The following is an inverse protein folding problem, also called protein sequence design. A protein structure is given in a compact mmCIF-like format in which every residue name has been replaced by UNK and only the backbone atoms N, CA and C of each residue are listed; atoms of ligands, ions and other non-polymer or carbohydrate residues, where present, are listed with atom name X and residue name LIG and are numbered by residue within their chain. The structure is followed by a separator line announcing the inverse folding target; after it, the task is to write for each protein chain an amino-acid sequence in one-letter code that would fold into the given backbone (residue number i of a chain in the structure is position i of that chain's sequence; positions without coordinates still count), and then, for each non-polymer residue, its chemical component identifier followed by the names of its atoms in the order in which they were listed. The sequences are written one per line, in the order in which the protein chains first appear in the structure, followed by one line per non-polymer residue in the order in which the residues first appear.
data_IF_093910817449
#
_entry.id   IF_093910817449
#
_cell.length_a   1.000
_cell.length_b   1.000
_cell.length_c   1.000
_cell.angle_alpha   90.00
_cell.angle_beta   90.00
_cell.angle_gamma   90.00
#
_symmetry.space_group_name_H-M   'P 1'
#
loop_
_entity.id
_entity.type
_entity.pdbx_description
1 polymer ?
2 non-polymer ?
3 non-polymer ?
4 non-polymer ?
5 water ?
#
# COMPACT_ATOMS: atom_id res chain seq x y z
N UNK A 21 -22.78 10.57 -5.08
CA UNK A 21 -22.50 9.39 -5.89
C UNK A 21 -21.84 8.31 -5.05
N UNK A 22 -22.21 7.05 -5.30
CA UNK A 22 -21.74 5.91 -4.52
C UNK A 22 -20.91 5.00 -5.43
N UNK A 23 -19.87 4.41 -4.86
CA UNK A 23 -18.98 3.49 -5.56
C UNK A 23 -18.96 2.15 -4.85
N UNK A 24 -18.75 1.09 -5.63
CA UNK A 24 -18.83 -0.28 -5.12
C UNK A 24 -17.45 -0.82 -4.78
N UNK A 25 -17.39 -1.58 -3.70
CA UNK A 25 -16.20 -2.36 -3.32
C UNK A 25 -16.62 -3.82 -3.28
N UNK A 26 -16.29 -4.57 -4.33
CA UNK A 26 -16.67 -5.97 -4.41
C UNK A 26 -15.67 -6.83 -3.66
N UNK A 27 -16.18 -7.68 -2.77
CA UNK A 27 -15.37 -8.63 -2.01
C UNK A 27 -15.94 -10.01 -2.29
N UNK A 28 -15.16 -10.82 -3.01
CA UNK A 28 -15.63 -12.13 -3.45
C UNK A 28 -15.50 -13.16 -2.33
N UNK A 29 -16.51 -14.03 -2.23
CA UNK A 29 -16.55 -15.08 -1.22
C UNK A 29 -16.83 -16.42 -1.90
N UNK A 30 -16.08 -17.46 -1.59
CA UNK A 30 -16.38 -18.78 -2.16
C UNK A 30 -17.53 -19.45 -1.42
N UNK A 31 -18.07 -20.50 -2.06
CA UNK A 31 -19.18 -21.24 -1.45
C UNK A 31 -18.72 -21.98 -0.19
N UNK A 32 -17.51 -22.54 -0.22
CA UNK A 32 -16.94 -23.23 0.93
C UNK A 32 -15.88 -22.33 1.55
N UNK A 33 -15.98 -22.14 2.86
CA UNK A 33 -15.15 -21.18 3.60
C UNK A 33 -14.44 -21.91 4.73
N UNK A 34 -13.14 -21.66 4.85
CA UNK A 34 -12.33 -22.22 5.92
C UNK A 34 -12.07 -21.14 6.97
N UNK A 35 -12.52 -21.38 8.20
CA UNK A 35 -12.30 -20.46 9.30
C UNK A 35 -11.05 -20.85 10.07
N UNK A 36 -10.32 -19.84 10.56
CA UNK A 36 -9.12 -20.10 11.32
C UNK A 36 -8.16 -18.94 11.36
N UNK A 37 -7.81 -18.39 10.19
CA UNK A 37 -6.85 -17.31 10.11
C UNK A 37 -6.93 -16.58 8.77
N UNK A 38 -7.97 -16.87 8.00
CA UNK A 38 -8.12 -16.27 6.68
C UNK A 38 -8.78 -14.90 6.78
N UNK A 39 -8.22 -13.94 6.04
CA UNK A 39 -8.81 -12.62 5.92
C UNK A 39 -9.00 -12.30 4.44
N UNK A 40 -10.08 -11.59 4.13
CA UNK A 40 -10.35 -11.15 2.77
C UNK A 40 -10.15 -9.65 2.69
N UNK A 41 -9.88 -9.17 1.48
CA UNK A 41 -9.60 -7.76 1.26
C UNK A 41 -10.36 -7.28 0.03
N UNK A 42 -10.89 -6.05 0.12
CA UNK A 42 -11.44 -5.39 -1.03
C UNK A 42 -10.85 -4.00 -1.17
N UNK A 43 -10.92 -3.47 -2.38
CA UNK A 43 -10.40 -2.14 -2.64
C UNK A 43 -11.19 -1.48 -3.76
N UNK A 44 -11.18 -0.15 -3.76
CA UNK A 44 -11.82 0.64 -4.80
C UNK A 44 -11.03 1.94 -4.96
N UNK A 45 -10.73 2.30 -6.20
CA UNK A 45 -10.04 3.54 -6.50
C UNK A 45 -11.07 4.63 -6.78
N UNK A 46 -10.99 5.72 -6.02
CA UNK A 46 -11.96 6.80 -6.06
C UNK A 46 -11.50 7.91 -6.99
N UNK A 47 -12.43 8.72 -7.52
CA UNK A 47 -12.05 9.81 -8.43
C UNK A 47 -11.18 10.83 -7.72
N UNK A 48 -10.47 11.68 -8.49
CA UNK A 48 -9.59 12.67 -7.87
C UNK A 48 -10.36 13.74 -7.10
N UNK A 49 -9.83 14.13 -5.95
CA UNK A 49 -10.34 15.21 -5.13
C UNK A 49 -9.21 16.19 -4.85
N UNK A 50 -9.54 17.46 -4.60
CA UNK A 50 -8.48 18.45 -4.35
C UNK A 50 -7.63 18.08 -3.14
N UNK A 51 -6.34 18.42 -3.23
CA UNK A 51 -5.38 18.01 -2.22
C UNK A 51 -5.72 18.57 -0.84
N UNK A 52 -6.19 19.82 -0.79
CA UNK A 52 -6.49 20.44 0.50
C UNK A 52 -7.62 19.72 1.21
N UNK A 53 -8.56 19.14 0.48
CA UNK A 53 -9.70 18.46 1.09
C UNK A 53 -9.35 17.12 1.70
N UNK A 54 -8.15 16.58 1.43
CA UNK A 54 -7.75 15.31 2.01
C UNK A 54 -7.30 15.44 3.46
N UNK A 55 -7.16 16.66 3.97
CA UNK A 55 -6.75 16.84 5.36
C UNK A 55 -7.86 16.40 6.30
N UNK A 56 -7.47 15.69 7.36
CA UNK A 56 -8.38 15.14 8.37
C UNK A 56 -9.41 14.19 7.76
N UNK A 57 -9.17 13.70 6.55
CA UNK A 57 -10.08 12.76 5.91
C UNK A 57 -9.89 11.38 6.52
N UNK A 58 -10.99 10.80 7.03
CA UNK A 58 -10.93 9.50 7.68
C UNK A 58 -12.09 8.64 7.20
N UNK A 59 -11.87 7.34 7.10
CA UNK A 59 -12.96 6.43 6.73
C UNK A 59 -14.00 6.36 7.85
N UNK A 60 -15.27 6.45 7.46
CA UNK A 60 -16.40 6.34 8.38
C UNK A 60 -17.28 5.19 7.90
N UNK A 61 -17.29 4.10 8.65
CA UNK A 61 -17.99 2.89 8.25
C UNK A 61 -19.30 2.73 9.01
N UNK A 62 -20.23 2.00 8.40
CA UNK A 62 -21.53 1.72 9.00
C UNK A 62 -21.80 0.22 9.11
N UNK A 63 -20.75 -0.60 9.05
CA UNK A 63 -20.92 -2.05 9.11
C UNK A 63 -21.17 -2.49 10.55
N UNK A 64 -21.46 -3.78 10.70
CA UNK A 64 -21.58 -4.40 12.02
C UNK A 64 -20.24 -4.73 12.63
N UNK A 65 -19.14 -4.48 11.92
CA UNK A 65 -17.79 -4.73 12.41
C UNK A 65 -17.09 -3.39 12.57
N UNK A 66 -16.81 -3.02 13.82
CA UNK A 66 -16.19 -1.73 14.09
C UNK A 66 -14.77 -1.68 13.53
N UNK A 67 -14.44 -0.55 12.91
CA UNK A 67 -13.10 -0.35 12.36
C UNK A 67 -12.08 -0.30 13.49
N UNK A 68 -10.86 -0.77 13.19
CA UNK A 68 -9.79 -0.77 14.18
C UNK A 68 -9.47 0.66 14.58
N UNK A 69 -9.42 0.89 15.90
CA UNK A 69 -9.23 2.25 16.42
C UNK A 69 -7.86 2.82 16.10
N UNK A 70 -6.87 1.97 15.82
CA UNK A 70 -5.52 2.47 15.57
C UNK A 70 -5.37 3.09 14.18
N UNK A 71 -6.25 2.76 13.24
CA UNK A 71 -6.13 3.32 11.90
C UNK A 71 -6.54 4.79 11.90
N UNK A 72 -7.60 5.13 12.64
CA UNK A 72 -8.04 6.52 12.73
C UNK A 72 -7.11 7.38 13.57
N UNK A 73 -6.09 6.79 14.20
CA UNK A 73 -5.14 7.58 14.97
C UNK A 73 -4.19 8.33 14.02
N UNK A 74 -3.43 9.24 14.61
CA UNK A 74 -2.53 10.11 13.84
C UNK A 74 -1.23 9.37 13.55
N UNK A 75 -0.77 9.45 12.31
CA UNK A 75 0.56 9.03 11.92
C UNK A 75 1.31 10.25 11.39
N UNK A 76 2.46 10.54 11.97
CA UNK A 76 3.24 11.70 11.55
C UNK A 76 3.86 11.45 10.18
N UNK A 77 3.58 12.34 9.24
CA UNK A 77 4.14 12.28 7.90
C UNK A 77 5.00 13.51 7.65
N UNK A 78 6.05 13.32 6.85
CA UNK A 78 6.77 14.44 6.26
C UNK A 78 6.19 14.70 4.88
N UNK A 79 5.59 15.87 4.70
CA UNK A 79 4.97 16.21 3.43
C UNK A 79 5.96 16.94 2.54
N UNK A 80 6.17 16.43 1.33
CA UNK A 80 7.09 17.01 0.37
C UNK A 80 6.28 17.45 -0.85
N UNK A 81 6.28 18.76 -1.12
CA UNK A 81 5.63 19.31 -2.29
C UNK A 81 6.67 20.06 -3.10
N UNK A 82 6.35 20.31 -4.37
CA UNK A 82 7.18 21.15 -5.23
C UNK A 82 6.34 22.30 -5.77
N UNK A 83 7.01 23.40 -6.09
CA UNK A 83 6.32 24.58 -6.56
C UNK A 83 7.26 25.39 -7.46
N UNK A 84 6.65 26.28 -8.25
CA UNK A 84 7.38 27.15 -9.16
C UNK A 84 6.43 28.15 -9.76
N UNK A 85 7.01 29.17 -10.39
CA UNK A 85 6.20 30.24 -10.97
C UNK A 85 5.27 29.70 -12.05
N UNK A 86 5.84 29.01 -13.04
CA UNK A 86 5.08 28.24 -14.03
C UNK A 86 4.11 29.13 -14.83
N UNK A 87 4.63 30.27 -15.32
CA UNK A 87 3.87 31.06 -16.26
C UNK A 87 3.81 30.35 -17.62
N UNK A 88 2.87 30.71 -18.48
CA UNK A 88 2.78 30.06 -19.80
C UNK A 88 4.08 30.23 -20.58
N UNK A 89 4.67 29.10 -20.94
CA UNK A 89 5.92 29.10 -21.69
C UNK A 89 7.17 29.37 -20.88
N UNK A 90 7.04 29.54 -19.56
CA UNK A 90 8.18 29.91 -18.73
C UNK A 90 9.06 28.70 -18.46
N UNK A 91 10.33 28.78 -18.85
CA UNK A 91 11.30 27.71 -18.64
C UNK A 91 12.43 28.10 -17.69
N UNK A 92 12.54 29.37 -17.30
CA UNK A 92 13.63 29.82 -16.46
C UNK A 92 13.10 30.82 -15.45
N UNK A 93 13.87 30.98 -14.36
CA UNK A 93 13.48 31.83 -13.23
C UNK A 93 12.14 31.41 -12.65
N UNK A 94 11.89 30.10 -12.61
CA UNK A 94 10.69 29.54 -12.01
C UNK A 94 10.78 29.44 -10.49
N UNK A 95 11.98 29.55 -9.92
CA UNK A 95 12.20 29.30 -8.50
C UNK A 95 11.70 27.91 -8.11
N UNK A 96 11.99 26.93 -8.96
CA UNK A 96 11.59 25.56 -8.70
C UNK A 96 12.24 25.05 -7.42
N UNK A 97 11.42 24.60 -6.48
CA UNK A 97 11.91 24.18 -5.17
C UNK A 97 10.95 23.15 -4.58
N UNK A 98 11.42 22.48 -3.54
CA UNK A 98 10.61 21.56 -2.76
C UNK A 98 10.54 22.06 -1.31
N UNK A 99 9.42 21.78 -0.66
CA UNK A 99 9.18 22.21 0.71
C UNK A 99 8.79 20.99 1.54
N UNK A 100 9.47 20.79 2.65
CA UNK A 100 9.18 19.70 3.58
C UNK A 100 8.48 20.26 4.81
N UNK A 101 7.36 19.65 5.19
CA UNK A 101 6.61 20.05 6.37
C UNK A 101 6.16 18.80 7.11
N UNK A 102 6.01 18.92 8.42
CA UNK A 102 5.49 17.84 9.25
C UNK A 102 3.98 17.97 9.33
N UNK A 103 3.26 16.94 8.88
CA UNK A 103 1.80 16.94 8.87
C UNK A 103 1.29 15.68 9.55
N UNK A 104 0.05 15.78 10.04
CA UNK A 104 -0.63 14.67 10.70
C UNK A 104 -1.67 14.09 9.74
N UNK A 105 -1.51 12.81 9.41
CA UNK A 105 -2.45 12.10 8.53
C UNK A 105 -3.13 10.98 9.30
N UNK A 106 -4.45 10.93 9.23
CA UNK A 106 -5.23 9.88 9.85
C UNK A 106 -5.89 9.02 8.77
N UNK A 107 -6.04 7.74 9.09
CA UNK A 107 -6.74 6.82 8.21
C UNK A 107 -5.92 6.22 7.09
N UNK A 108 -4.65 6.59 6.95
CA UNK A 108 -3.82 5.97 5.93
C UNK A 108 -3.48 4.53 6.34
N UNK A 109 -3.06 3.75 5.36
CA UNK A 109 -2.84 2.31 5.56
C UNK A 109 -1.50 2.09 6.25
N UNK A 110 -1.45 2.48 7.52
CA UNK A 110 -0.31 2.22 8.38
C UNK A 110 -0.69 1.13 9.37
N UNK A 111 -0.37 -0.12 9.02
CA UNK A 111 -0.72 -1.27 9.85
C UNK A 111 0.33 -1.50 10.91
N UNK A 112 -0.11 -1.80 12.12
CA UNK A 112 0.79 -2.07 13.24
C UNK A 112 1.08 -3.57 13.32
N UNK A 113 2.10 -3.89 14.13
CA UNK A 113 2.51 -5.28 14.29
C UNK A 113 1.37 -6.10 14.89
N UNK A 114 1.07 -7.23 14.25
CA UNK A 114 0.02 -8.17 14.68
C UNK A 114 -1.36 -7.54 14.66
N UNK A 115 -1.56 -6.47 13.88
CA UNK A 115 -2.89 -5.85 13.81
C UNK A 115 -3.86 -6.72 13.03
N UNK A 116 -3.40 -7.37 11.96
CA UNK A 116 -4.28 -8.21 11.16
C UNK A 116 -4.73 -9.43 11.95
N UNK A 117 -3.82 -10.05 12.70
CA UNK A 117 -4.17 -11.23 13.48
C UNK A 117 -5.12 -10.86 14.63
N UNK A 118 -4.86 -9.75 15.31
CA UNK A 118 -5.74 -9.33 16.40
C UNK A 118 -7.11 -8.94 15.86
N UNK A 119 -7.16 -8.31 14.67
CA UNK A 119 -8.45 -7.95 14.09
C UNK A 119 -9.24 -9.18 13.70
N UNK A 120 -8.58 -10.27 13.33
CA UNK A 120 -9.29 -11.50 13.01
C UNK A 120 -9.95 -12.08 14.26
N UNK A 121 -9.19 -12.21 15.35
CA UNK A 121 -9.75 -12.77 16.58
C UNK A 121 -10.74 -11.82 17.25
N UNK A 122 -10.69 -10.53 16.93
CA UNK A 122 -11.63 -9.56 17.47
C UNK A 122 -12.80 -9.29 16.54
N UNK A 123 -12.81 -9.89 15.35
CA UNK A 123 -13.86 -9.67 14.35
C UNK A 123 -13.98 -8.18 14.01
N UNK A 124 -12.84 -7.51 13.92
CA UNK A 124 -12.78 -6.10 13.60
C UNK A 124 -12.21 -5.92 12.19
N UNK A 125 -12.72 -4.90 11.50
CA UNK A 125 -12.24 -4.58 10.17
C UNK A 125 -11.04 -3.65 10.24
N UNK A 126 -10.28 -3.62 9.15
CA UNK A 126 -9.18 -2.67 8.97
C UNK A 126 -9.51 -1.87 7.73
N UNK A 127 -10.02 -0.65 7.92
CA UNK A 127 -10.43 0.23 6.84
C UNK A 127 -9.48 1.40 6.76
N UNK A 128 -8.78 1.53 5.63
CA UNK A 128 -7.77 2.56 5.46
C UNK A 128 -7.70 2.93 3.98
N UNK A 129 -6.96 3.99 3.67
CA UNK A 129 -6.87 4.47 2.31
C UNK A 129 -5.44 4.81 1.94
N UNK A 130 -5.13 4.66 0.66
CA UNK A 130 -3.89 5.12 0.05
C UNK A 130 -4.16 6.39 -0.74
N UNK A 131 -3.11 7.20 -0.91
CA UNK A 131 -3.22 8.48 -1.60
C UNK A 131 -2.29 8.48 -2.81
N UNK A 132 -2.87 8.66 -3.99
CA UNK A 132 -2.14 8.86 -5.23
C UNK A 132 -2.43 10.27 -5.70
N UNK A 133 -1.46 11.16 -5.58
CA UNK A 133 -1.68 12.59 -5.78
C UNK A 133 -0.68 13.16 -6.77
N UNK A 134 -1.11 14.21 -7.47
CA UNK A 134 -0.17 15.12 -8.09
C UNK A 134 -0.10 16.38 -7.21
N UNK A 135 0.31 17.51 -7.79
CA UNK A 135 0.47 18.71 -6.98
C UNK A 135 -0.84 19.28 -6.48
N UNK A 136 -1.96 18.97 -7.14
CA UNK A 136 -3.23 19.62 -6.82
C UNK A 136 -4.39 18.67 -6.52
N UNK A 137 -4.37 17.43 -6.98
CA UNK A 137 -5.48 16.51 -6.77
C UNK A 137 -4.96 15.16 -6.32
N UNK A 138 -5.85 14.41 -5.63
CA UNK A 138 -5.51 13.13 -5.03
C UNK A 138 -6.54 12.08 -5.42
N UNK A 139 -6.07 10.89 -5.81
CA UNK A 139 -6.93 9.74 -6.00
C UNK A 139 -6.83 8.85 -4.77
N UNK A 140 -7.83 8.83 -3.90
CA UNK A 140 -7.80 7.89 -2.77
C UNK A 140 -8.17 6.48 -3.21
N UNK A 141 -7.45 5.51 -2.66
CA UNK A 141 -7.76 4.09 -2.86
C UNK A 141 -8.14 3.50 -1.50
N UNK A 142 -9.42 3.19 -1.34
CA UNK A 142 -9.92 2.68 -0.07
C UNK A 142 -9.72 1.17 0.02
N UNK A 143 -9.07 0.73 1.10
CA UNK A 143 -8.88 -0.69 1.37
C UNK A 143 -9.68 -1.10 2.61
N UNK A 144 -10.13 -2.34 2.62
CA UNK A 144 -10.78 -2.91 3.81
C UNK A 144 -10.35 -4.36 3.94
N UNK A 145 -9.76 -4.69 5.09
CA UNK A 145 -9.38 -6.05 5.42
C UNK A 145 -10.31 -6.54 6.52
N UNK A 146 -11.10 -7.56 6.22
CA UNK A 146 -12.05 -8.11 7.19
C UNK A 146 -11.77 -9.59 7.37
N UNK A 147 -12.03 -10.16 8.56
CA UNK A 147 -11.93 -11.60 8.73
C UNK A 147 -12.84 -12.35 7.78
N UNK A 148 -12.51 -13.61 7.54
CA UNK A 148 -13.30 -14.45 6.63
C UNK A 148 -14.73 -14.61 7.10
N UNK A 149 -15.00 -14.32 8.38
CA UNK A 149 -16.36 -14.40 8.90
C UNK A 149 -17.32 -13.42 8.24
N UNK A 150 -16.81 -12.46 7.48
CA UNK A 150 -17.67 -11.58 6.70
C UNK A 150 -18.20 -12.24 5.44
N UNK A 151 -17.81 -13.48 5.17
CA UNK A 151 -18.25 -14.21 3.98
C UNK A 151 -19.39 -15.19 4.28
N UNK A 152 -20.23 -14.86 5.25
CA UNK A 152 -21.39 -15.68 5.58
C UNK A 152 -22.58 -14.79 5.89
N UNK A 153 -22.38 -13.82 6.79
CA UNK A 153 -23.37 -12.77 6.97
C UNK A 153 -23.53 -11.96 5.70
N UNK A 154 -22.40 -11.53 5.11
CA UNK A 154 -22.37 -10.85 3.82
C UNK A 154 -23.32 -9.64 3.80
N UNK A 155 -23.42 -8.96 4.94
CA UNK A 155 -24.28 -7.79 5.04
C UNK A 155 -23.65 -6.62 4.30
N UNK A 156 -24.40 -6.03 3.38
CA UNK A 156 -23.91 -4.88 2.63
C UNK A 156 -23.70 -3.70 3.56
N UNK A 157 -22.54 -3.06 3.43
CA UNK A 157 -22.14 -1.97 4.31
C UNK A 157 -21.94 -0.69 3.50
N UNK A 158 -21.83 0.42 4.24
CA UNK A 158 -21.63 1.74 3.65
C UNK A 158 -20.46 2.41 4.35
N UNK A 159 -19.51 2.91 3.57
CA UNK A 159 -18.33 3.58 4.08
C UNK A 159 -18.26 4.97 3.46
N UNK A 160 -18.02 5.98 4.29
CA UNK A 160 -17.87 7.36 3.85
C UNK A 160 -16.41 7.76 3.96
N UNK A 161 -15.86 8.28 2.85
CA UNK A 161 -14.47 8.76 2.82
C UNK A 161 -14.48 10.10 2.08
N UNK A 162 -14.37 11.18 2.84
CA UNK A 162 -14.44 12.51 2.27
C UNK A 162 -15.76 12.77 1.58
N UNK A 163 -15.71 13.21 0.32
CA UNK A 163 -16.94 13.45 -0.44
C UNK A 163 -17.52 12.21 -1.10
N UNK A 164 -16.92 11.03 -0.90
CA UNK A 164 -17.33 9.81 -1.57
C UNK A 164 -18.04 8.87 -0.61
N UNK A 165 -18.92 8.05 -1.19
CA UNK A 165 -19.61 7.00 -0.46
C UNK A 165 -19.29 5.67 -1.12
N UNK A 166 -18.98 4.66 -0.30
CA UNK A 166 -18.58 3.35 -0.79
C UNK A 166 -19.51 2.29 -0.21
N UNK A 167 -20.08 1.48 -1.08
CA UNK A 167 -20.94 0.37 -0.67
C UNK A 167 -20.15 -0.92 -0.75
N UNK A 168 -19.97 -1.58 0.40
CA UNK A 168 -19.29 -2.87 0.45
C UNK A 168 -20.27 -3.95 0.01
N UNK A 169 -19.94 -4.65 -1.06
CA UNK A 169 -20.82 -5.66 -1.66
C UNK A 169 -20.09 -7.00 -1.61
N UNK A 170 -20.60 -7.92 -0.79
CA UNK A 170 -20.10 -9.28 -0.76
C UNK A 170 -20.83 -10.12 -1.81
N UNK A 171 -20.08 -10.78 -2.67
CA UNK A 171 -20.64 -11.59 -3.74
C UNK A 171 -20.14 -13.02 -3.59
N UNK A 172 -21.09 -13.97 -3.53
CA UNK A 172 -20.77 -15.39 -3.45
C UNK A 172 -20.49 -15.89 -4.87
N UNK A 173 -19.22 -16.08 -5.20
CA UNK A 173 -18.86 -16.58 -6.51
C UNK A 173 -19.28 -18.04 -6.66
N UNK A 174 -19.34 -18.51 -7.90
CA UNK A 174 -19.66 -19.90 -8.18
C UNK A 174 -18.50 -20.84 -7.89
N UNK A 175 -17.38 -20.33 -7.37
CA UNK A 175 -16.27 -21.20 -6.98
C UNK A 175 -16.61 -21.95 -5.70
N UNK A 176 -16.21 -23.23 -5.66
CA UNK A 176 -16.39 -24.02 -4.45
C UNK A 176 -15.47 -23.52 -3.34
N UNK A 177 -14.15 -23.59 -3.57
CA UNK A 177 -13.18 -23.15 -2.57
C UNK A 177 -12.15 -22.17 -3.10
N UNK A 178 -11.94 -22.09 -4.41
CA UNK A 178 -10.82 -21.36 -4.98
C UNK A 178 -11.10 -19.89 -5.23
N UNK A 179 -10.22 -19.29 -6.04
CA UNK A 179 -10.27 -17.87 -6.36
C UNK A 179 -10.77 -17.72 -7.79
N UNK A 180 -11.63 -16.72 -8.02
CA UNK A 180 -12.16 -16.43 -9.34
C UNK A 180 -11.09 -15.69 -10.15
N UNK A 181 -10.58 -16.32 -11.19
CA UNK A 181 -9.53 -15.76 -12.03
C UNK A 181 -9.98 -15.87 -13.49
N UNK A 182 -10.37 -14.75 -14.09
CA UNK A 182 -10.79 -14.68 -15.49
C UNK A 182 -11.89 -15.70 -15.78
N UNK A 183 -12.93 -15.69 -14.95
CA UNK A 183 -14.04 -16.60 -15.10
C UNK A 183 -13.77 -18.03 -14.69
N UNK A 184 -12.57 -18.33 -14.22
CA UNK A 184 -12.22 -19.68 -13.77
C UNK A 184 -11.92 -19.66 -12.28
N UNK A 185 -12.04 -20.83 -11.66
CA UNK A 185 -11.86 -20.99 -10.22
C UNK A 185 -10.55 -21.74 -9.97
N UNK A 186 -9.57 -21.06 -9.38
CA UNK A 186 -8.27 -21.62 -9.11
C UNK A 186 -8.09 -21.79 -7.60
N UNK A 187 -7.64 -22.97 -7.19
CA UNK A 187 -7.42 -23.27 -5.78
C UNK A 187 -5.91 -23.25 -5.50
N UNK A 188 -5.39 -22.21 -4.85
CA UNK A 188 -3.97 -22.19 -4.51
C UNK A 188 -3.65 -23.27 -3.49
N UNK A 189 -2.60 -24.04 -3.76
CA UNK A 189 -2.22 -25.13 -2.88
C UNK A 189 -0.71 -25.28 -2.80
N UNK A 198 -8.93 -31.57 -6.30
CA UNK A 198 -7.56 -32.06 -6.41
C UNK A 198 -7.25 -32.49 -7.84
N UNK A 199 -7.39 -31.56 -8.77
CA UNK A 199 -7.15 -31.82 -10.18
C UNK A 199 -5.68 -31.88 -10.52
N UNK A 200 -5.36 -31.56 -11.77
CA UNK A 200 -3.98 -31.60 -12.23
C UNK A 200 -3.25 -30.32 -11.80
N UNK A 201 -1.93 -30.41 -11.73
CA UNK A 201 -1.11 -29.29 -11.32
C UNK A 201 -1.16 -28.18 -12.35
N UNK A 202 -1.14 -26.93 -11.89
CA UNK A 202 -1.14 -25.78 -12.78
C UNK A 202 -0.67 -24.56 -12.01
N UNK A 203 -0.18 -23.57 -12.75
CA UNK A 203 0.33 -22.32 -12.20
C UNK A 203 -0.59 -21.20 -12.64
N UNK A 204 -1.01 -20.36 -11.70
CA UNK A 204 -1.89 -19.24 -11.98
C UNK A 204 -1.31 -17.95 -11.40
N UNK A 205 -1.46 -16.86 -12.14
CA UNK A 205 -1.07 -15.54 -11.66
C UNK A 205 -2.17 -14.99 -10.78
N UNK A 206 -1.85 -14.74 -9.51
CA UNK A 206 -2.84 -14.39 -8.49
C UNK A 206 -2.52 -13.00 -7.94
N UNK A 207 -3.56 -12.19 -7.77
CA UNK A 207 -3.40 -10.83 -7.27
C UNK A 207 -3.04 -10.85 -5.79
N UNK A 208 -2.26 -9.85 -5.37
CA UNK A 208 -1.77 -9.76 -3.99
C UNK A 208 -1.66 -8.29 -3.61
N UNK A 209 -2.00 -7.98 -2.36
CA UNK A 209 -1.89 -6.63 -1.81
C UNK A 209 -1.01 -6.71 -0.57
N UNK A 210 -0.06 -5.80 -0.45
CA UNK A 210 0.91 -5.80 0.63
C UNK A 210 0.98 -4.44 1.30
N UNK A 211 1.23 -4.46 2.61
CA UNK A 211 1.38 -3.25 3.42
C UNK A 211 2.65 -3.36 4.26
N UNK A 212 3.39 -2.27 4.35
CA UNK A 212 4.61 -2.28 5.16
C UNK A 212 4.26 -2.06 6.62
N UNK A 213 4.71 -2.99 7.47
CA UNK A 213 4.51 -2.91 8.90
C UNK A 213 5.82 -2.43 9.52
N UNK A 214 5.80 -1.23 10.09
CA UNK A 214 6.98 -0.67 10.73
C UNK A 214 7.11 -1.23 12.15
N UNK A 215 8.18 -1.98 12.40
CA UNK A 215 8.41 -2.55 13.71
C UNK A 215 9.91 -2.71 13.95
N UNK A 216 10.42 -2.10 15.01
CA UNK A 216 11.84 -2.21 15.33
C UNK A 216 12.17 -3.61 15.81
N UNK A 217 13.35 -4.09 15.41
CA UNK A 217 13.80 -5.41 15.82
C UNK A 217 15.06 -5.84 15.11
N UNK A 218 15.91 -6.61 15.80
CA UNK A 218 17.15 -7.09 15.19
C UNK A 218 16.90 -8.15 14.13
N UNK A 219 15.70 -8.71 14.04
CA UNK A 219 15.36 -9.66 12.99
C UNK A 219 14.60 -9.01 11.84
N UNK A 220 14.29 -7.72 11.94
CA UNK A 220 13.48 -7.02 10.95
C UNK A 220 14.28 -5.97 10.17
N UNK A 221 15.60 -6.11 10.11
CA UNK A 221 16.43 -5.18 9.35
C UNK A 221 16.29 -5.54 7.87
N UNK A 222 15.33 -4.89 7.22
CA UNK A 222 14.81 -5.34 5.94
C UNK A 222 15.89 -5.34 4.86
N UNK A 223 16.68 -4.26 4.79
CA UNK A 223 17.62 -4.14 3.67
C UNK A 223 18.79 -5.10 3.77
N UNK A 224 18.93 -5.82 4.88
CA UNK A 224 19.89 -6.92 4.92
C UNK A 224 19.49 -8.04 3.96
N UNK A 225 18.19 -8.26 3.78
CA UNK A 225 17.72 -9.25 2.81
C UNK A 225 17.59 -8.66 1.40
N UNK A 226 17.28 -7.36 1.30
CA UNK A 226 17.32 -6.69 0.01
C UNK A 226 18.70 -6.84 -0.63
N UNK A 227 19.74 -6.71 0.19
CA UNK A 227 21.11 -6.83 -0.30
C UNK A 227 21.41 -8.22 -0.83
N UNK A 228 20.80 -9.25 -0.24
CA UNK A 228 21.07 -10.63 -0.65
C UNK A 228 20.23 -11.06 -1.84
N UNK A 229 18.96 -10.62 -1.91
CA UNK A 229 18.09 -11.05 -2.99
C UNK A 229 18.37 -10.32 -4.29
N UNK A 230 18.78 -9.05 -4.22
CA UNK A 230 18.92 -8.23 -5.40
C UNK A 230 20.34 -7.69 -5.51
N UNK A 231 20.77 -7.42 -6.75
CA UNK A 231 22.06 -6.79 -7.02
C UNK A 231 21.96 -5.33 -6.58
N UNK A 232 22.15 -5.11 -5.29
CA UNK A 232 21.91 -3.81 -4.67
C UNK A 232 23.16 -3.37 -3.93
N UNK A 233 23.75 -2.26 -4.39
CA UNK A 233 24.82 -1.61 -3.63
C UNK A 233 24.21 -0.94 -2.41
N UNK A 234 24.12 -1.68 -1.30
CA UNK A 234 23.41 -1.22 -0.11
C UNK A 234 24.32 -1.46 1.09
N UNK A 235 25.06 -0.43 1.48
CA UNK A 235 25.89 -0.50 2.68
C UNK A 235 25.15 0.10 3.86
N UNK A 236 25.61 -0.25 5.06
CA UNK A 236 25.07 0.26 6.32
C UNK A 236 23.59 -0.10 6.47
N UNK A 237 23.33 -1.40 6.50
CA UNK A 237 21.96 -1.87 6.74
C UNK A 237 21.54 -1.69 8.20
N UNK A 238 22.50 -1.44 9.10
CA UNK A 238 22.16 -1.26 10.51
C UNK A 238 21.32 -0.01 10.74
N UNK A 239 21.47 1.01 9.88
CA UNK A 239 20.80 2.29 10.07
C UNK A 239 19.62 2.49 9.12
N UNK A 240 19.09 1.41 8.56
CA UNK A 240 17.98 1.51 7.61
C UNK A 240 16.69 0.99 8.25
N UNK A 241 15.59 1.26 7.56
CA UNK A 241 14.27 1.06 8.15
C UNK A 241 14.06 -0.40 8.51
N UNK A 242 13.39 -0.62 9.64
CA UNK A 242 13.14 -1.96 10.16
C UNK A 242 11.65 -2.27 10.11
N UNK A 243 11.32 -3.48 9.67
CA UNK A 243 9.95 -3.90 9.57
C UNK A 243 9.81 -4.97 8.49
N UNK A 244 8.57 -5.28 8.16
CA UNK A 244 8.24 -6.29 7.17
C UNK A 244 6.97 -5.90 6.45
N UNK A 245 6.72 -6.55 5.32
CA UNK A 245 5.47 -6.40 4.60
C UNK A 245 4.53 -7.54 4.97
N UNK A 246 3.25 -7.22 5.08
CA UNK A 246 2.21 -8.22 5.29
C UNK A 246 1.27 -8.17 4.10
N UNK A 247 0.91 -9.35 3.59
CA UNK A 247 0.21 -9.45 2.32
C UNK A 247 -1.00 -10.37 2.42
N UNK A 248 -2.00 -10.10 1.59
CA UNK A 248 -3.16 -10.96 1.40
C UNK A 248 -3.18 -11.35 -0.07
N UNK A 249 -3.20 -12.65 -0.34
CA UNK A 249 -3.15 -13.15 -1.71
C UNK A 249 -4.51 -13.70 -2.10
N UNK A 250 -4.85 -13.52 -3.38
CA UNK A 250 -6.11 -14.00 -3.91
C UNK A 250 -7.34 -13.35 -3.32
N UNK A 251 -7.14 -12.27 -2.56
CA UNK A 251 -8.23 -11.60 -1.89
C UNK A 251 -8.82 -12.44 -0.77
N UNK A 252 -8.13 -13.53 -0.42
CA UNK A 252 -8.61 -14.47 0.59
C UNK A 252 -7.52 -15.46 0.96
N UNK A 253 -6.83 -15.22 2.08
CA UNK A 253 -5.77 -16.11 2.52
C UNK A 253 -5.38 -15.74 3.94
N UNK A 254 -4.59 -16.61 4.56
CA UNK A 254 -3.88 -16.23 5.76
C UNK A 254 -2.82 -15.19 5.43
N UNK A 255 -2.50 -14.30 6.37
CA UNK A 255 -1.51 -13.26 6.07
C UNK A 255 -0.16 -13.85 5.71
N UNK A 256 0.48 -13.27 4.71
CA UNK A 256 1.81 -13.67 4.25
C UNK A 256 2.81 -12.64 4.73
N UNK A 257 3.77 -13.07 5.54
CA UNK A 257 4.82 -12.20 6.04
C UNK A 257 5.96 -12.15 5.02
N UNK A 258 6.36 -10.95 4.65
CA UNK A 258 7.35 -10.72 3.60
C UNK A 258 8.50 -9.90 4.18
N UNK A 259 9.76 -10.38 4.09
CA UNK A 259 10.11 -11.67 3.47
C UNK A 259 10.16 -12.84 4.46
N UNK A 260 9.88 -14.04 3.95
CA UNK A 260 10.05 -15.27 4.69
C UNK A 260 10.88 -16.21 3.82
N UNK A 261 12.08 -16.55 4.27
CA UNK A 261 13.08 -17.17 3.39
C UNK A 261 12.59 -18.50 2.83
N UNK A 262 11.92 -19.32 3.65
CA UNK A 262 11.48 -20.64 3.22
C UNK A 262 10.04 -20.65 2.73
N UNK A 263 9.49 -19.50 2.36
CA UNK A 263 8.14 -19.38 1.85
C UNK A 263 8.24 -18.74 0.45
N UNK A 264 8.16 -19.56 -0.59
CA UNK A 264 8.41 -19.05 -1.93
C UNK A 264 7.35 -18.03 -2.36
N UNK A 265 6.12 -18.16 -1.86
CA UNK A 265 5.11 -17.14 -2.11
C UNK A 265 5.54 -15.81 -1.49
N UNK A 266 6.07 -15.85 -0.27
CA UNK A 266 6.53 -14.64 0.38
C UNK A 266 7.71 -14.02 -0.37
N UNK A 267 8.62 -14.84 -0.88
CA UNK A 267 9.77 -14.33 -1.61
C UNK A 267 9.39 -13.84 -3.00
N UNK A 268 8.32 -14.40 -3.59
CA UNK A 268 7.83 -13.86 -4.85
C UNK A 268 7.28 -12.45 -4.66
N UNK A 269 6.52 -12.24 -3.58
CA UNK A 269 6.03 -10.90 -3.27
C UNK A 269 7.19 -9.95 -2.95
N UNK A 270 8.19 -10.45 -2.22
CA UNK A 270 9.38 -9.67 -1.94
C UNK A 270 10.06 -9.22 -3.23
N UNK A 271 10.18 -10.13 -4.20
CA UNK A 271 10.77 -9.79 -5.49
C UNK A 271 9.92 -8.75 -6.22
N UNK A 272 8.60 -8.94 -6.22
CA UNK A 272 7.74 -7.99 -6.91
C UNK A 272 7.75 -6.60 -6.30
N UNK A 273 7.86 -6.52 -4.98
CA UNK A 273 7.85 -5.23 -4.29
C UNK A 273 9.07 -4.41 -4.69
N UNK A 274 10.24 -5.03 -4.73
CA UNK A 274 11.47 -4.27 -4.98
C UNK A 274 11.86 -4.23 -6.45
N UNK A 275 11.30 -5.10 -7.29
CA UNK A 275 11.50 -4.97 -8.73
C UNK A 275 10.43 -4.12 -9.41
N UNK A 276 9.24 -4.02 -8.81
CA UNK A 276 8.16 -3.18 -9.32
C UNK A 276 7.57 -2.38 -8.16
N UNK A 277 8.31 -1.39 -7.65
CA UNK A 277 7.89 -0.73 -6.41
C UNK A 277 6.62 0.09 -6.54
N UNK A 278 6.31 0.59 -7.73
CA UNK A 278 5.07 1.35 -7.91
C UNK A 278 3.86 0.45 -8.12
N UNK A 279 4.04 -0.86 -8.11
CA UNK A 279 2.95 -1.78 -8.33
C UNK A 279 2.93 -2.32 -9.76
N UNK A 280 2.18 -3.39 -9.94
CA UNK A 280 2.06 -4.03 -11.26
C UNK A 280 0.72 -3.68 -11.91
N UNK A 290 2.03 8.20 -21.86
CA UNK A 290 1.41 8.14 -20.54
C UNK A 290 1.37 9.52 -19.90
N UNK A 291 0.44 9.70 -18.95
CA UNK A 291 0.29 10.98 -18.24
C UNK A 291 1.29 11.04 -17.09
N UNK A 292 2.55 11.27 -17.46
CA UNK A 292 3.64 11.40 -16.48
C UNK A 292 4.80 12.07 -17.20
N UNK A 293 4.98 13.36 -16.96
CA UNK A 293 6.04 14.14 -17.57
C UNK A 293 6.94 14.70 -16.47
N UNK A 294 8.25 14.55 -16.65
CA UNK A 294 9.21 14.94 -15.62
C UNK A 294 9.37 16.45 -15.62
N UNK A 295 9.15 17.07 -14.47
CA UNK A 295 9.44 18.48 -14.29
C UNK A 295 10.89 18.70 -13.87
N UNK A 296 11.42 17.83 -13.01
CA UNK A 296 12.81 17.91 -12.62
C UNK A 296 13.12 17.11 -11.37
N UNK A 297 14.37 16.70 -11.22
CA UNK A 297 14.78 16.01 -10.00
C UNK A 297 14.84 16.97 -8.81
N UNK A 298 14.72 16.41 -7.62
CA UNK A 298 14.72 17.23 -6.41
C UNK A 298 15.13 16.37 -5.22
N UNK A 299 15.62 17.06 -4.19
CA UNK A 299 15.99 16.44 -2.93
C UNK A 299 15.26 17.15 -1.79
N UNK A 300 14.93 16.38 -0.75
CA UNK A 300 14.14 16.92 0.35
C UNK A 300 14.69 16.42 1.68
N UNK A 301 14.43 17.20 2.73
CA UNK A 301 14.82 16.81 4.08
C UNK A 301 13.69 16.00 4.71
N UNK A 302 13.99 14.75 5.07
CA UNK A 302 13.02 13.88 5.73
C UNK A 302 13.67 13.33 7.00
N UNK A 303 13.15 13.69 8.19
CA UNK A 303 12.05 14.63 8.36
C UNK A 303 12.48 16.08 8.14
N UNK A 304 11.55 17.02 8.32
CA UNK A 304 11.86 18.42 8.07
C UNK A 304 13.05 18.91 8.89
N UNK A 305 13.26 18.33 10.07
CA UNK A 305 14.33 18.74 10.97
C UNK A 305 15.69 18.18 10.58
N UNK A 306 15.78 17.41 9.49
CA UNK A 306 17.06 16.84 9.08
C UNK A 306 18.03 17.94 8.68
N UNK A 307 19.30 17.77 9.05
CA UNK A 307 20.31 18.77 8.75
C UNK A 307 20.66 18.82 7.27
N UNK A 308 20.45 17.73 6.54
CA UNK A 308 20.74 17.67 5.12
C UNK A 308 19.65 16.87 4.43
N UNK A 309 19.63 16.94 3.10
CA UNK A 309 18.64 16.20 2.32
C UNK A 309 18.82 14.71 2.51
N UNK A 310 17.72 14.01 2.78
CA UNK A 310 17.75 12.58 3.02
C UNK A 310 16.97 11.76 1.99
N UNK A 311 16.21 12.40 1.10
CA UNK A 311 15.39 11.69 0.15
C UNK A 311 15.51 12.35 -1.23
N UNK A 312 15.70 11.53 -2.26
CA UNK A 312 15.68 11.98 -3.63
C UNK A 312 14.30 11.70 -4.23
N UNK A 313 13.79 12.66 -5.00
CA UNK A 313 12.49 12.54 -5.64
C UNK A 313 12.57 13.10 -7.05
N UNK A 314 11.49 12.89 -7.79
CA UNK A 314 11.35 13.42 -9.15
C UNK A 314 10.01 14.13 -9.22
N UNK A 315 10.03 15.45 -9.40
CA UNK A 315 8.80 16.20 -9.58
C UNK A 315 8.23 15.93 -10.97
N UNK A 316 6.90 15.75 -11.04
CA UNK A 316 6.26 15.41 -12.29
C UNK A 316 4.97 16.18 -12.44
N UNK A 317 4.49 16.23 -13.69
CA UNK A 317 3.16 16.70 -14.02
C UNK A 317 2.40 15.57 -14.70
N UNK A 318 1.12 15.47 -14.39
CA UNK A 318 0.28 14.42 -14.92
C UNK A 318 -0.87 14.14 -13.98
N UNK A 319 -1.85 13.42 -14.51
CA UNK A 319 -3.01 13.00 -13.71
C UNK A 319 -2.50 12.05 -12.63
N UNK A 320 -3.13 12.00 -11.46
CA UNK A 320 -2.64 11.12 -10.39
C UNK A 320 -2.60 9.67 -10.85
N UNK A 321 -1.51 8.99 -10.49
CA UNK A 321 -1.29 7.62 -10.92
C UNK A 321 -0.85 6.73 -9.76
N UNK A 322 0.43 6.74 -9.43
CA UNK A 322 0.97 5.88 -8.39
C UNK A 322 0.87 6.52 -7.02
N UNK A 323 1.07 5.71 -5.99
CA UNK A 323 0.93 6.16 -4.62
C UNK A 323 1.93 7.28 -4.30
N UNK A 324 1.48 8.21 -3.46
CA UNK A 324 2.32 9.28 -2.95
C UNK A 324 2.83 9.01 -1.53
N UNK A 325 2.56 7.82 -1.00
CA UNK A 325 2.95 7.45 0.35
C UNK A 325 4.13 6.49 0.30
N UNK A 326 5.15 6.75 1.11
CA UNK A 326 6.33 5.91 1.17
C UNK A 326 6.97 6.05 2.54
N UNK A 327 8.02 5.27 2.78
CA UNK A 327 8.75 5.28 4.03
C UNK A 327 10.22 5.49 3.72
N UNK A 328 10.86 6.41 4.45
CA UNK A 328 12.27 6.71 4.24
C UNK A 328 13.12 5.47 4.52
N UNK A 329 14.07 5.20 3.63
CA UNK A 329 14.92 4.03 3.78
C UNK A 329 15.93 4.21 4.91
N UNK A 330 16.61 5.35 4.96
CA UNK A 330 17.78 5.53 5.82
C UNK A 330 17.41 6.00 7.23
N UNK A 331 16.47 5.31 7.87
CA UNK A 331 16.09 5.61 9.25
C UNK A 331 15.43 4.38 9.84
N UNK A 332 16.02 3.84 10.91
CA UNK A 332 15.46 2.63 11.53
C UNK A 332 14.03 2.86 11.99
N UNK A 333 13.78 3.99 12.66
CA UNK A 333 12.41 4.40 12.95
C UNK A 333 11.75 4.89 11.67
N UNK A 334 10.62 4.30 11.32
CA UNK A 334 9.98 4.58 10.04
C UNK A 334 9.58 6.04 9.93
N UNK A 335 10.08 6.72 8.90
CA UNK A 335 9.70 8.10 8.60
C UNK A 335 8.77 8.04 7.40
N UNK A 336 7.47 8.20 7.65
CA UNK A 336 6.48 8.16 6.58
C UNK A 336 6.52 9.44 5.77
N UNK A 337 6.45 9.30 4.44
CA UNK A 337 6.59 10.42 3.51
C UNK A 337 5.32 10.52 2.69
N UNK A 338 4.84 11.74 2.50
CA UNK A 338 3.70 12.05 1.64
C UNK A 338 4.18 13.11 0.63
N UNK A 339 4.36 12.71 -0.63
CA UNK A 339 4.96 13.56 -1.64
C UNK A 339 3.99 13.71 -2.82
N UNK A 340 2.96 14.55 -2.67
CA UNK A 340 2.04 14.79 -3.79
C UNK A 340 2.74 15.55 -4.92
N UNK A 341 2.68 15.00 -6.12
CA UNK A 341 3.34 15.58 -7.27
C UNK A 341 4.79 15.19 -7.44
N UNK A 342 5.33 14.32 -6.58
CA UNK A 342 6.70 13.85 -6.70
C UNK A 342 6.74 12.34 -6.52
N UNK A 343 7.60 11.69 -7.30
CA UNK A 343 7.82 10.26 -7.15
C UNK A 343 9.10 10.04 -6.35
N UNK A 344 9.03 9.48 -5.15
CA UNK A 344 10.25 9.23 -4.40
C UNK A 344 11.10 8.15 -5.06
N UNK A 345 12.41 8.25 -4.86
CA UNK A 345 13.32 7.25 -5.38
C UNK A 345 13.05 5.90 -4.73
N UNK A 346 12.48 4.97 -5.49
CA UNK A 346 12.22 3.63 -5.00
C UNK A 346 13.18 2.59 -5.56
N UNK A 347 14.01 2.96 -6.54
CA UNK A 347 15.02 2.04 -7.05
C UNK A 347 16.05 1.78 -5.96
N UNK A 348 16.43 0.51 -5.84
CA UNK A 348 17.28 0.01 -4.76
C UNK A 348 18.71 -0.23 -5.19
N UNK A 349 19.04 -0.03 -6.47
CA UNK A 349 20.39 -0.34 -6.94
C UNK A 349 21.42 0.48 -6.19
N UNK A 350 21.03 1.66 -5.70
CA UNK A 350 21.79 2.41 -4.71
C UNK A 350 20.81 2.83 -3.63
N UNK A 351 21.04 2.34 -2.41
CA UNK A 351 20.15 2.64 -1.28
C UNK A 351 20.23 4.07 -0.81
N UNK A 352 21.08 4.89 -1.42
CA UNK A 352 21.27 6.27 -0.99
C UNK A 352 20.02 7.09 -1.27
N UNK A 353 19.47 7.72 -0.22
CA UNK A 353 18.36 8.67 -0.34
C UNK A 353 17.16 8.06 -1.05
N UNK A 354 16.85 6.82 -0.72
CA UNK A 354 15.74 6.10 -1.34
C UNK A 354 14.59 5.96 -0.34
N UNK A 355 13.52 5.31 -0.79
CA UNK A 355 12.38 5.02 0.05
C UNK A 355 11.79 3.69 -0.37
N UNK A 356 10.85 3.20 0.42
CA UNK A 356 10.12 1.97 0.10
C UNK A 356 8.63 2.28 0.10
N UNK A 357 7.82 1.58 -0.69
CA UNK A 357 6.39 1.91 -0.74
C UNK A 357 5.66 1.47 0.52
N UNK A 358 4.65 2.25 0.89
CA UNK A 358 3.80 1.88 2.01
C UNK A 358 2.86 0.74 1.64
N UNK A 359 2.31 0.78 0.44
CA UNK A 359 1.42 -0.26 -0.08
C UNK A 359 1.95 -0.75 -1.42
N UNK A 360 1.63 -2.00 -1.75
CA UNK A 360 2.06 -2.57 -3.02
C UNK A 360 1.01 -3.56 -3.49
N UNK A 361 0.64 -3.47 -4.76
CA UNK A 361 -0.28 -4.40 -5.38
C UNK A 361 0.38 -5.01 -6.62
N UNK A 362 0.18 -6.31 -6.80
CA UNK A 362 0.79 -6.98 -7.93
C UNK A 362 0.25 -8.37 -8.12
N UNK A 363 0.98 -9.16 -8.89
CA UNK A 363 0.61 -10.53 -9.20
C UNK A 363 1.78 -11.45 -8.90
N UNK A 364 1.48 -12.60 -8.29
CA UNK A 364 2.48 -13.64 -8.07
C UNK A 364 1.91 -14.95 -8.57
N UNK A 365 2.81 -15.84 -8.99
CA UNK A 365 2.42 -17.15 -9.51
C UNK A 365 2.30 -18.15 -8.37
N UNK A 366 1.15 -18.80 -8.28
CA UNK A 366 0.90 -19.75 -7.21
C UNK A 366 0.58 -21.12 -7.78
N UNK A 367 1.10 -22.19 -7.18
CA UNK A 367 0.74 -23.54 -7.62
C UNK A 367 -0.62 -23.95 -7.10
N UNK A 368 -1.27 -24.83 -7.84
CA UNK A 368 -2.59 -25.31 -7.44
C UNK A 368 -3.29 -26.01 -8.58
N UNK A 369 -4.61 -25.89 -8.59
CA UNK A 369 -5.43 -26.56 -9.59
C UNK A 369 -6.71 -25.77 -9.80
N UNK A 370 -7.35 -26.01 -10.94
CA UNK A 370 -8.63 -25.41 -11.26
C UNK A 370 -9.76 -26.39 -10.91
N UNK A 371 -10.87 -25.83 -10.46
CA UNK A 371 -12.02 -26.66 -10.10
C UNK A 371 -13.23 -26.34 -10.98
X LIG B 1 -13.47 -19.18 14.32
X LIG B 1 -14.80 -18.77 13.91
X LIG B 1 -13.00 -20.28 13.48
X LIG B 1 -12.55 -18.05 14.19
X LIG B 1 -13.50 -19.62 15.70
X LIG C 1 18.40 2.43 16.55
X LIG C 1 17.04 2.66 16.07
X LIG C 1 19.08 1.50 15.64
X LIG C 1 19.13 3.70 16.59
X LIG C 1 18.36 1.84 17.88
X LIG D 1 16.64 -9.44 19.95
X LIG D 1 17.96 -9.63 19.50
X LIG D 1 15.78 -8.95 18.78
X LIG D 1 14.56 -9.66 18.77
X LIG D 1 15.50 -7.46 18.94
X LIG D 1 14.70 -7.24 20.08
X LIG E 1 15.43 28.75 -11.15
X LIG E 1 14.98 29.75 -10.27
X LIG E 1 14.41 27.61 -11.20
X LIG E 1 14.90 26.52 -10.45
X LIG E 1 14.17 27.17 -12.64
X LIG E 1 13.60 28.23 -13.38
X LIG F 1 -8.97 -19.46 -0.87
X LIG F 1 -8.11 -18.85 -1.80
X LIG F 1 -8.15 -20.15 0.21
X LIG F 1 -6.81 -19.68 0.15
X LIG F 1 -8.73 -19.83 1.58
X LIG F 1 -7.96 -20.47 2.58
X LIG G 1 2.71 25.26 -7.58
X LIG G 1 3.57 26.38 -7.47
X LIG G 1 2.49 24.94 -9.05
X LIG G 1 3.63 25.30 -9.80
X LIG G 1 2.22 23.45 -9.23
X LIG G 1 3.32 22.71 -8.71
X LIG H 1 -3.51 17.00 -11.33
X LIG H 1 -3.20 17.92 -12.51
X LIG H 1 -4.49 18.58 -13.02
X LIG H 1 -5.56 17.53 -13.30
X LIG H 1 -5.78 16.67 -12.06
X LIG H 1 -6.78 15.57 -12.27
X LIG H 1 -0.99 18.98 -12.65
X LIG H 1 -0.66 17.92 -13.65
X LIG H 1 -2.23 18.94 -12.14
X LIG H 1 -4.21 19.31 -14.21
X LIG H 1 -6.78 18.16 -13.66
X LIG H 1 -4.54 16.06 -11.69
X LIG H 1 -6.28 14.56 -13.14
X LIG H 1 -0.19 19.84 -12.32
#
# INVERSE_FOLDING_TARGET
MGMWKWLVIASLVWPALSLRNVYDMKIECPHTVSFGENSVIGYVELPPMPLADTAQMVPESSCSMDNHQSINTITKYTQVIWRGKADPGQSSQNSFETVSTEVDLKGTCVLKHKMVEESYRSRKSITCYDLSCNSTFCKPTLYMIVPIHACNMMKSCLIALGPYRVQVVYERTYCMTGVLIEGKCFVPDQSVVSIIKHGIFDIASVHVVCFFVAVKGNTYKLFEQVKKSFESTCNDTENKVQGYYICIVGGNSAPIYVPTLDDFRSMEAFTGIFKSPHGEDHDLAGEEIASYSIVGPANAKVPHSASSDTLSLIAYSGIPSYSSLSILTSSTDAKHVFSPGLFPKLNHTNCDKSAIPLTWTGMIDLPGYYE
SO4 S O1 O2 O3 O4
SO4 S O1 O2 O3 O4
GOL C1 O1 C2 O2 C3 O3
GOL C1 O1 C2 O2 C3 O3
GOL C1 O1 C2 O2 C3 O3
GOL C1 O1 C2 O2 C3 O3
NAG C1 C2 C3 C4 C5 C6 C7 C8 N2 O3 O4 O5 O6 O7
#
